data_IF_376252516337
#
_entry.id   IF_376252516337
#
_cell.length_a   1.000
_cell.length_b   1.000
_cell.length_c   1.000
_cell.angle_alpha   90.00
_cell.angle_beta   90.00
_cell.angle_gamma   90.00
#
_symmetry.space_group_name_H-M   'P 1'
#
loop_
_entity.id
_entity.type
_entity.pdbx_description
1 polymer ?
#
# COMPACT_ATOMS: atom_id res chain seq x y z
N UNK A 1 25.98 -1.44 -34.83
CA UNK A 1 24.88 -0.99 -34.21
C UNK A 1 25.23 -0.73 -32.91
N UNK A 2 24.27 -0.51 -32.49
CA UNK A 2 24.54 0.74 -31.03
C UNK A 2 23.00 -0.37 -30.34
N UNK A 3 22.57 -1.06 -30.42
CA UNK A 3 21.48 -1.86 -29.79
C UNK A 3 21.67 -2.98 -28.70
N UNK A 4 21.17 -2.91 -27.76
CA UNK A 4 21.26 -4.06 -26.67
C UNK A 4 19.89 -4.35 -26.27
N UNK A 5 19.72 -5.45 -26.39
CA UNK A 5 18.25 -5.73 -25.98
C UNK A 5 18.38 -6.18 -24.30
N UNK A 6 17.23 -5.60 -23.43
CA UNK A 6 17.33 -5.63 -21.73
C UNK A 6 16.04 -7.05 -21.85
N UNK A 7 16.28 -7.93 -20.86
CA UNK A 7 15.87 -8.61 -20.48
C UNK A 7 15.75 -8.51 -18.69
N UNK A 8 14.37 -8.71 -18.03
CA UNK A 8 14.07 -8.36 -16.88
C UNK A 8 12.98 -7.88 -15.95
N UNK A 9 12.99 -7.94 -14.95
CA UNK A 9 11.43 -7.07 -14.24
C UNK A 9 11.59 -5.47 -13.98
N UNK A 10 10.64 -5.10 -13.44
CA UNK A 10 10.42 -4.19 -13.48
C UNK A 10 11.40 -2.88 -13.32
N UNK A 11 12.25 -3.47 -13.10
CA UNK A 11 13.80 -2.48 -13.20
C UNK A 11 14.07 -1.93 -14.70
N UNK A 12 13.98 -3.10 -15.80
CA UNK A 12 14.56 -2.30 -17.19
C UNK A 12 13.24 -1.24 -17.57
N UNK A 13 12.27 -0.62 -17.13
CA UNK A 13 11.48 0.85 -17.09
C UNK A 13 12.94 1.72 -17.36
N UNK A 14 13.88 1.89 -16.52
CA UNK A 14 15.30 2.50 -16.71
C UNK A 14 15.89 2.46 -18.19
N UNK A 15 15.34 1.85 -18.84
CA UNK A 15 16.40 1.56 -20.36
C UNK A 15 15.14 2.00 -21.40
N UNK A 16 13.52 1.90 -20.81
CA UNK A 16 12.27 1.68 -22.08
C UNK A 16 12.78 2.90 -22.90
N UNK A 17 13.59 4.20 -22.84
CA UNK A 17 13.57 5.39 -23.51
C UNK A 17 14.64 6.02 -24.22
N UNK A 18 15.74 4.96 -24.48
CA UNK A 18 17.16 5.03 -24.88
C UNK A 18 17.11 4.60 -25.49
N UNK A 19 17.31 5.11 -26.68
CA UNK A 19 17.83 4.45 -28.13
C UNK A 19 18.25 3.27 -28.58
N UNK A 20 19.91 3.04 -27.42
CA UNK A 20 20.77 1.83 -27.42
C UNK A 20 19.73 0.61 -26.94
N UNK A 21 18.70 0.90 -26.39
CA UNK A 21 18.28 -0.62 -25.71
C UNK A 21 16.46 -0.60 -25.86
N UNK A 22 16.41 -1.65 -26.26
CA UNK A 22 15.28 -2.43 -26.41
C UNK A 22 15.01 -3.64 -25.52
N UNK A 23 13.73 -3.10 -24.90
CA UNK A 23 13.48 -3.93 -23.24
C UNK A 23 12.25 -4.71 -23.57
N UNK A 24 12.63 -5.88 -22.97
CA UNK A 24 11.60 -6.91 -22.44
C UNK A 24 11.22 -7.16 -21.06
N UNK A 25 10.19 -6.64 -20.30
CA UNK A 25 9.75 -6.90 -19.35
C UNK A 25 9.21 -8.33 -18.76
N UNK A 26 9.90 -8.59 -18.25
CA UNK A 26 9.00 -10.23 -18.09
C UNK A 26 8.40 -10.69 -16.66
N UNK A 27 7.67 -9.42 -16.33
CA UNK A 27 7.14 -9.46 -15.27
C UNK A 27 7.93 -9.15 -14.02
N UNK A 28 7.08 -8.40 -12.68
CA UNK A 28 7.41 -7.95 -11.56
C UNK A 28 8.25 -9.06 -10.66
N UNK A 29 9.63 -8.57 -9.58
CA UNK A 29 10.26 -8.87 -9.44
C UNK A 29 10.05 -10.23 -8.26
N UNK A 30 8.67 -10.13 -8.14
CA UNK A 30 8.45 -11.27 -6.97
C UNK A 30 8.09 -12.36 -7.81
N UNK A 31 7.72 -12.38 -8.84
CA UNK A 31 7.31 -13.92 -10.38
C UNK A 31 8.54 -13.85 -10.89
N UNK A 32 9.72 -13.28 -10.62
CA UNK A 32 10.71 -13.76 -11.41
C UNK A 32 12.16 -13.57 -10.91
N UNK A 33 12.45 -14.51 -9.58
CA UNK A 33 13.34 -15.04 -9.48
C UNK A 33 13.57 -16.71 -8.97
N UNK A 34 14.63 -16.73 -8.37
CA UNK A 34 15.06 -18.39 -8.42
C UNK A 34 15.64 -18.73 -7.04
N UNK A 35 14.58 -17.92 -6.06
CA UNK A 35 14.46 -18.76 -4.52
C UNK A 35 14.41 -19.77 -4.68
N UNK A 36 13.30 -20.51 -5.31
CA UNK A 36 12.84 -21.56 -5.42
C UNK A 36 13.43 -22.26 -6.46
N UNK A 37 13.07 -24.00 -6.72
CA UNK A 37 13.16 -24.37 -8.01
C UNK A 37 11.84 -24.13 -9.05
N UNK A 38 11.08 -24.15 -8.42
CA UNK A 38 9.39 -24.12 -9.10
C UNK A 38 9.49 -22.55 -10.02
N UNK A 39 9.94 -21.64 -9.15
CA UNK A 39 9.80 -19.89 -9.35
C UNK A 39 11.19 -19.78 -10.40
N UNK A 40 12.52 -20.17 -10.31
CA UNK A 40 13.61 -20.82 -11.52
C UNK A 40 12.79 -21.20 -12.62
N UNK A 41 12.19 -22.53 -12.47
CA UNK A 41 12.27 -23.18 -14.12
C UNK A 41 10.75 -22.23 -14.60
N UNK A 42 10.23 -21.41 -13.93
CA UNK A 42 9.07 -20.39 -14.83
C UNK A 42 10.01 -19.44 -15.05
N UNK A 43 10.65 -18.91 -14.49
CA UNK A 43 11.41 -17.64 -14.97
C UNK A 43 12.22 -17.98 -16.15
N UNK A 44 13.08 -19.11 -16.31
CA UNK A 44 13.95 -19.90 -17.33
C UNK A 44 13.43 -20.05 -18.18
N UNK A 45 12.16 -20.18 -18.18
CA UNK A 45 11.44 -20.84 -19.39
C UNK A 45 11.17 -19.34 -20.05
N UNK A 46 10.64 -18.72 -19.60
CA UNK A 46 9.71 -16.87 -19.66
C UNK A 46 10.97 -16.71 -20.56
N UNK A 47 12.52 -16.39 -20.31
CA UNK A 47 13.76 -15.43 -20.49
C UNK A 47 13.86 -16.25 -21.77
N UNK A 48 13.88 -17.70 -21.42
CA UNK A 48 14.68 -18.54 -22.89
C UNK A 48 13.71 -18.39 -24.58
N UNK A 49 12.12 -18.73 -23.75
CA UNK A 49 11.11 -18.02 -24.96
C UNK A 49 11.10 -16.40 -25.40
N UNK A 50 11.53 -15.71 -24.96
CA UNK A 50 11.87 -14.64 -25.55
C UNK A 50 12.91 -14.13 -26.28
N UNK A 51 14.36 -14.89 -25.49
CA UNK A 51 15.50 -14.90 -26.34
C UNK A 51 15.90 -15.74 -27.72
N UNK A 52 14.88 -17.15 -27.42
CA UNK A 52 14.73 -17.37 -29.01
C UNK A 52 13.83 -16.80 -29.91
N UNK A 53 12.70 -15.01 -29.78
CA UNK A 53 12.49 -14.63 -30.84
C UNK A 53 13.64 -13.18 -31.17
N UNK A 54 14.81 -13.34 -30.55
CA UNK A 54 15.45 -12.04 -30.82
C UNK A 54 16.83 -12.50 -31.82
N UNK A 55 17.42 -11.49 -32.38
CA UNK A 55 18.52 -11.77 -33.16
C UNK A 55 19.85 -11.64 -32.14
N UNK A 56 20.49 -13.28 -32.30
CA UNK A 56 21.51 -14.01 -31.44
C UNK A 56 22.73 -12.69 -32.03
N UNK A 57 23.29 -12.02 -32.93
CA UNK A 57 24.29 -11.36 -32.76
C UNK A 57 24.12 -9.53 -32.33
N UNK A 58 22.90 -9.32 -31.66
CA UNK A 58 22.79 -8.11 -30.81
C UNK A 58 22.95 -8.47 -29.32
N UNK A 59 23.77 -7.61 -28.62
CA UNK A 59 24.44 -8.00 -27.07
C UNK A 59 22.86 -8.08 -26.52
N UNK A 60 23.15 -9.00 -25.43
CA UNK A 60 21.92 -9.37 -24.31
C UNK A 60 22.42 -8.71 -22.91
N UNK A 61 21.56 -7.42 -22.28
CA UNK A 61 22.19 -7.25 -20.90
C UNK A 61 20.57 -8.11 -20.25
N UNK A 62 21.12 -9.06 -18.33
CA UNK A 62 19.97 -9.01 -17.63
C UNK A 62 19.80 -8.05 -17.00
N UNK A 63 19.15 -8.40 -16.68
CA UNK A 63 18.26 -7.15 -15.27
C UNK A 63 17.72 -7.45 -14.32
N UNK A 64 18.05 -8.83 -13.21
CA UNK A 64 17.09 -9.12 -12.31
C UNK A 64 17.17 -8.78 -11.51
N UNK A 65 16.29 -8.27 -10.41
CA UNK A 65 16.80 -7.93 -9.09
C UNK A 65 16.21 -8.41 -7.80
N UNK A 66 14.61 -9.65 -8.29
CA UNK A 66 14.03 -9.90 -7.75
C UNK A 66 13.90 -11.36 -6.31
N UNK A 67 15.56 -11.87 -6.82
CA UNK A 67 16.31 -12.45 -5.68
C UNK A 67 16.37 -11.67 -4.35
N UNK A 68 17.05 -10.51 -4.45
CA UNK A 68 17.56 -9.70 -3.37
C UNK A 68 16.45 -9.11 -2.70
N UNK A 69 15.50 -8.63 -3.39
CA UNK A 69 14.31 -8.35 -3.16
C UNK A 69 13.52 -8.58 -2.20
N UNK A 70 13.18 -10.03 -2.62
CA UNK A 70 12.37 -10.91 -1.74
C UNK A 70 12.66 -11.55 -1.03
N UNK A 71 14.00 -11.62 -0.94
CA UNK A 71 14.51 -12.62 0.08
C UNK A 71 14.93 -11.67 1.55
N UNK A 72 14.69 -10.58 1.70
CA UNK A 72 14.85 -9.83 2.68
C UNK A 72 14.54 -10.10 4.14
N UNK A 73 15.27 -10.22 4.91
CA UNK A 73 15.52 -10.94 6.34
C UNK A 73 13.94 -11.48 7.00
N UNK A 74 13.26 -10.66 6.71
CA UNK A 74 11.78 -10.82 7.44
C UNK A 74 11.16 -12.25 7.01
N UNK A 75 11.65 -13.00 5.92
CA UNK A 75 11.11 -14.35 5.90
C UNK A 75 12.10 -15.45 6.00
N UNK A 76 13.36 -14.95 6.77
CA UNK A 76 14.08 -16.54 7.11
C UNK A 76 14.48 -15.84 8.55
N UNK A 77 14.61 -17.04 9.50
CA UNK A 77 14.49 -16.55 11.30
C UNK A 77 15.90 -16.32 11.55
N UNK A 78 17.49 -16.42 10.52
CA UNK A 78 18.39 -16.24 10.56
C UNK A 78 19.19 -15.51 9.45
N UNK A 79 20.14 -14.96 9.25
CA UNK A 79 21.28 -14.38 8.07
C UNK A 79 21.75 -15.55 8.04
N UNK A 80 22.30 -16.66 8.21
CA UNK A 80 22.46 -17.47 7.80
C UNK A 80 22.04 -18.80 7.16
N UNK A 81 20.99 -19.19 7.07
CA UNK A 81 19.79 -19.15 6.56
C UNK A 81 19.15 -18.97 4.94
N UNK A 82 19.30 -17.45 5.53
CA UNK A 82 19.09 -16.44 3.81
C UNK A 82 20.13 -16.51 3.28
N UNK A 83 21.58 -16.53 3.53
CA UNK A 83 22.63 -16.06 2.79
C UNK A 83 23.07 -17.74 2.12
N UNK A 84 22.33 -18.76 2.59
CA UNK A 84 22.80 -19.87 1.97
C UNK A 84 21.57 -19.79 0.29
N UNK A 85 20.43 -19.42 0.96
CA UNK A 85 19.30 -19.64 0.01
C UNK A 85 19.63 -18.49 -1.51
N UNK A 86 20.08 -17.75 -0.61
CA UNK A 86 21.11 -16.71 -1.61
C UNK A 86 22.04 -17.21 -2.64
N UNK A 87 22.67 -17.92 -2.18
CA UNK A 87 23.69 -18.45 -3.24
C UNK A 87 23.00 -20.07 -3.94
N UNK A 88 22.08 -20.57 -3.38
CA UNK A 88 21.74 -21.39 -4.17
C UNK A 88 20.54 -20.76 -5.16
N UNK A 89 20.25 -19.46 -4.97
CA UNK A 89 19.48 -18.34 -6.04
C UNK A 89 19.60 -17.73 -7.51
N UNK A 90 21.56 -17.77 -6.53
CA UNK A 90 22.35 -17.35 -7.56
C UNK A 90 22.83 -18.43 -8.86
N UNK A 91 22.86 -19.75 -8.04
CA UNK A 91 23.83 -20.65 -8.51
C UNK A 91 22.37 -20.94 -9.87
N UNK A 92 21.50 -20.95 -9.68
CA UNK A 92 20.14 -21.52 -10.17
C UNK A 92 19.86 -20.39 -11.43
N UNK A 93 20.20 -18.80 -11.20
CA UNK A 93 20.24 -18.23 -12.03
C UNK A 93 21.61 -18.31 -13.17
N UNK A 94 22.69 -18.28 -12.75
CA UNK A 94 23.70 -18.89 -13.43
C UNK A 94 23.93 -19.46 -14.47
N UNK A 95 23.08 -21.25 -13.66
CA UNK A 95 22.61 -21.46 -15.37
C UNK A 95 21.83 -21.66 -16.42
N UNK A 96 20.65 -20.15 -15.89
CA UNK A 96 20.18 -19.64 -17.46
C UNK A 96 20.87 -18.67 -17.89
N UNK A 97 22.12 -18.09 -17.26
CA UNK A 97 22.98 -17.02 -18.00
C UNK A 97 23.90 -17.69 -19.03
N UNK A 98 24.46 -18.84 -17.90
CA UNK A 98 24.97 -19.75 -19.27
C UNK A 98 24.57 -20.38 -20.50
N UNK A 99 23.18 -20.77 -19.99
CA UNK A 99 22.33 -21.14 -21.36
C UNK A 99 22.36 -20.39 -22.37
N UNK A 100 22.05 -19.00 -21.95
CA UNK A 100 21.77 -17.94 -22.82
C UNK A 100 23.41 -17.37 -23.59
N UNK A 101 23.98 -17.54 -22.60
CA UNK A 101 25.75 -17.26 -23.23
C UNK A 101 25.89 -18.25 -24.33
N UNK A 102 25.43 -19.22 -24.18
CA UNK A 102 25.61 -20.29 -25.27
C UNK A 102 25.02 -20.49 -26.41
N UNK A 103 23.62 -19.84 -25.98
CA UNK A 103 22.47 -19.28 -27.18
C UNK A 103 23.05 -18.29 -28.07
N UNK A 104 24.18 -17.31 -27.66
CA UNK A 104 23.85 -15.58 -28.40
C UNK A 104 25.35 -15.40 -28.72
N UNK A 105 25.36 -15.02 -30.02
CA UNK A 105 27.00 -15.13 -30.86
C UNK A 105 26.90 -13.39 -29.99
N UNK A 106 26.37 -12.83 -29.92
CA UNK A 106 27.51 -11.02 -28.86
C UNK A 106 27.76 -11.58 -27.69
N UNK A 107 26.91 -12.56 -27.10
CA UNK A 107 27.11 -12.69 -25.62
C UNK A 107 26.22 -11.95 -25.20
N UNK A 108 26.12 -12.42 -23.82
CA UNK A 108 25.29 -11.86 -22.20
C UNK A 108 25.89 -11.21 -21.48
N UNK A 109 25.34 -9.99 -20.93
CA UNK A 109 26.05 -8.86 -19.81
C UNK A 109 25.27 -9.14 -18.83
N UNK A 110 25.56 -9.54 -17.31
CA UNK A 110 24.63 -9.49 -16.54
C UNK A 110 24.72 -8.15 -15.60
N UNK A 111 23.94 -7.50 -15.33
CA UNK A 111 23.85 -6.21 -14.60
C UNK A 111 23.83 -6.77 -12.99
N UNK A 112 24.15 -5.67 -11.91
CA UNK A 112 23.88 -6.23 -10.55
C UNK A 112 22.37 -6.05 -10.15
N UNK A 113 22.20 -6.41 -9.19
CA UNK A 113 20.14 -6.44 -8.41
C UNK A 113 20.83 -4.96 -8.17
N UNK A 114 19.73 -4.34 -8.16
CA UNK A 114 19.85 -2.96 -7.70
C UNK A 114 18.31 -2.38 -7.32
N UNK A 115 17.83 -1.79 -6.64
CA UNK A 115 16.63 -1.49 -6.43
C UNK A 115 16.84 0.08 -6.35
N UNK A 116 15.56 1.01 -5.90
CA UNK A 116 15.42 2.13 -5.16
C UNK A 116 15.08 2.22 -3.54
N UNK A 117 14.65 0.64 -3.35
CA UNK A 117 14.12 0.48 -1.68
C UNK A 117 15.37 0.35 -1.21
N UNK A 118 16.91 0.08 -1.56
CA UNK A 118 17.55 -0.55 -0.91
C UNK A 118 17.94 0.55 0.60
N UNK A 119 17.92 -0.19 1.88
CA UNK A 119 18.06 0.83 2.79
C UNK A 119 19.29 -0.27 4.00
N UNK A 120 19.07 -0.08 5.24
CA UNK A 120 19.75 -0.63 6.15
C UNK A 120 19.38 -2.27 6.41
N UNK A 121 17.89 -2.33 6.39
CA UNK A 121 17.21 -3.95 6.50
C UNK A 121 17.54 -4.89 5.31
N UNK A 122 17.92 -4.31 4.16
CA UNK A 122 17.67 -5.57 2.90
C UNK A 122 19.23 -4.96 2.43
N UNK A 123 19.97 -4.53 2.56
CA UNK A 123 21.35 -3.91 2.15
C UNK A 123 22.27 -5.46 1.95
N UNK A 124 22.50 -5.95 3.21
CA UNK A 124 23.23 -6.92 3.68
C UNK A 124 22.61 -8.17 2.72
N UNK A 125 21.42 -8.65 2.23
CA UNK A 125 20.98 -9.25 0.98
C UNK A 125 21.07 -9.09 -0.39
N UNK A 126 20.72 -7.96 -0.64
CA UNK A 126 21.44 -7.13 -2.11
C UNK A 126 23.16 -6.92 -2.33
N UNK A 127 23.64 -7.06 -1.33
CA UNK A 127 25.44 -7.15 -1.44
C UNK A 127 25.60 -8.64 -1.41
N UNK A 128 25.64 -9.30 -1.10
CA UNK A 128 25.65 -10.35 -0.84
C UNK A 128 25.45 -11.38 -2.18
N UNK A 129 24.19 -11.30 -2.47
CA UNK A 129 23.70 -11.81 -3.64
C UNK A 129 24.50 -11.26 -5.00
N UNK A 130 24.69 -9.74 -4.49
CA UNK A 130 25.52 -9.76 -6.42
C UNK A 130 27.42 -9.66 -6.14
N UNK A 131 27.57 -10.36 -4.87
CA UNK A 131 29.42 -10.38 -4.78
C UNK A 131 29.07 -12.25 -5.02
N UNK A 132 27.90 -13.00 -5.05
CA UNK A 132 27.77 -14.12 -5.28
C UNK A 132 28.09 -14.02 -6.78
N UNK A 133 26.66 -13.87 -7.16
CA UNK A 133 26.68 -13.88 -8.61
C UNK A 133 28.05 -12.70 -9.68
N UNK A 134 28.59 -12.35 -9.21
CA UNK A 134 29.92 -11.11 -9.68
C UNK A 134 30.68 -12.64 -9.95
N UNK A 135 31.23 -13.27 -8.51
CA UNK A 135 32.01 -14.40 -8.32
C UNK A 135 31.79 -15.47 -9.05
N UNK A 136 30.45 -15.98 -9.14
CA UNK A 136 30.00 -17.49 -10.45
C UNK A 136 30.02 -16.93 -11.65
N UNK A 137 30.12 -15.63 -12.22
CA UNK A 137 29.85 -14.96 -13.91
C UNK A 137 31.20 -14.81 -14.15
N UNK A 138 32.46 -14.10 -12.96
CA UNK A 138 33.66 -14.67 -13.40
C UNK A 138 34.62 -16.10 -13.66
N UNK A 139 34.03 -16.43 -12.47
CA UNK A 139 34.46 -18.07 -13.31
C UNK A 139 34.14 -18.57 -14.52
N UNK A 140 33.31 -18.33 -15.22
CA UNK A 140 32.57 -19.06 -16.47
C UNK A 140 33.23 -17.64 -17.45
N UNK A 141 33.93 -16.38 -17.61
CA UNK A 141 34.02 -15.29 -18.06
C UNK A 141 32.67 -15.16 -18.88
N UNK A 142 31.84 -14.95 -18.18
CA UNK A 142 30.26 -13.81 -18.27
C UNK A 142 30.50 -12.57 -18.13
N UNK A 143 30.83 -11.65 -18.63
CA UNK A 143 30.95 -9.94 -18.07
C UNK A 143 30.03 -9.96 -17.07
N UNK A 144 30.35 -9.07 -16.06
CA UNK A 144 29.54 -8.79 -15.22
C UNK A 144 29.09 -7.34 -14.75
N UNK A 145 28.55 -6.97 -14.71
CA UNK A 145 27.62 -5.12 -14.76
C UNK A 145 28.11 -4.71 -13.20
N UNK A 146 28.99 -4.19 -12.44
CA UNK A 146 28.95 -3.91 -10.85
C UNK A 146 29.11 -2.41 -11.09
N UNK A 147 27.41 -1.86 -10.42
CA UNK A 147 27.39 -0.86 -10.47
C UNK A 147 26.73 -0.88 -8.39
N UNK A 148 27.03 -1.94 -7.80
CA UNK A 148 26.45 -1.90 -6.50
C UNK A 148 27.07 -0.21 -5.97
N UNK A 149 28.34 -0.44 -5.78
CA UNK A 149 29.40 0.45 -4.87
C UNK A 149 29.15 1.70 -5.39
N UNK A 150 29.02 1.71 -7.17
CA UNK A 150 28.36 3.47 -7.07
C UNK A 150 27.37 3.97 -7.17
N UNK A 151 26.37 3.05 -7.06
CA UNK A 151 24.82 3.61 -6.71
C UNK A 151 24.03 3.73 -5.26
N UNK A 152 25.25 3.08 -4.00
CA UNK A 152 24.89 2.68 -2.88
C UNK A 152 25.46 3.68 -1.79
N UNK A 153 25.01 4.51 -1.04
CA UNK A 153 25.90 5.20 -0.19
C UNK A 153 25.08 4.85 0.86
N UNK A 154 26.22 4.99 2.14
CA UNK A 154 25.70 4.70 3.73
C UNK A 154 24.61 3.80 3.36
N UNK A 155 24.83 2.46 3.14
CA UNK A 155 23.47 1.34 2.84
C UNK A 155 22.51 1.68 1.81
N UNK A 156 22.24 2.87 1.19
CA UNK A 156 20.58 3.09 0.53
C UNK A 156 21.36 3.39 -0.63
N UNK A 157 20.48 3.38 -1.54
CA UNK A 157 20.47 3.84 -3.15
C UNK A 157 20.16 5.49 -3.09
N UNK A 158 20.97 6.29 -3.96
CA UNK A 158 21.67 7.54 -4.01
C UNK A 158 20.51 7.83 -4.63
N UNK A 159 20.20 9.00 -3.93
CA UNK A 159 19.07 9.74 -4.31
C UNK A 159 18.50 10.17 -5.82
N UNK A 160 19.65 10.52 -6.58
CA UNK A 160 20.16 10.56 -7.74
C UNK A 160 19.05 9.65 -8.81
N UNK A 161 19.52 8.59 -8.63
CA UNK A 161 19.51 7.09 -9.08
C UNK A 161 17.66 6.56 -8.97
N UNK A 162 17.07 7.41 -8.04
CA UNK A 162 15.72 6.82 -7.54
C UNK A 162 14.56 7.37 -8.41
N UNK A 163 13.74 6.53 -8.93
CA UNK A 163 12.78 7.25 -9.67
C UNK A 163 11.54 7.24 -8.54
N UNK A 164 11.19 6.43 -8.01
CA UNK A 164 10.29 6.23 -6.55
C UNK A 164 10.28 5.12 -5.65
N UNK A 165 9.90 4.38 -4.99
CA UNK A 165 10.03 3.98 -3.63
C UNK A 165 10.54 2.37 -4.07
N UNK A 166 10.41 1.97 -5.03
CA UNK A 166 10.70 0.41 -5.73
C UNK A 166 12.13 0.64 -7.16
N UNK A 167 11.59 1.37 -8.02
CA UNK A 167 12.19 1.53 -9.67
C UNK A 167 13.50 2.21 -9.16
N UNK A 168 14.27 2.00 -9.71
CA UNK A 168 15.71 3.24 -10.61
C UNK A 168 14.95 3.87 -11.53
N UNK A 169 16.03 5.27 -11.57
CA UNK A 169 15.48 6.35 -12.78
C UNK A 169 16.61 5.95 -13.92
N UNK A 170 16.43 6.76 -14.80
CA UNK A 170 17.46 6.43 -15.96
C UNK A 170 18.84 7.38 -15.85
N UNK A 171 18.90 8.02 -14.85
CA UNK A 171 20.22 8.11 -14.26
C UNK A 171 21.38 7.09 -14.11
N UNK A 172 20.35 5.86 -14.25
CA UNK A 172 21.29 4.76 -14.11
C UNK A 172 22.30 4.35 -15.43
N UNK A 173 21.51 5.08 -16.65
CA UNK A 173 22.08 4.56 -17.78
C UNK A 173 23.48 5.10 -18.10
N UNK A 174 24.20 6.42 -17.80
CA UNK A 174 25.31 6.85 -18.55
C UNK A 174 26.28 5.69 -17.55
N UNK A 175 26.14 5.24 -16.64
CA UNK A 175 27.43 4.53 -16.02
C UNK A 175 27.44 3.00 -16.63
N UNK A 176 26.26 2.33 -16.99
CA UNK A 176 25.85 1.31 -17.78
C UNK A 176 26.40 0.94 -19.30
N UNK A 177 26.23 2.33 -20.03
CA UNK A 177 26.61 2.95 -21.02
C UNK A 177 28.41 2.67 -20.78
N UNK A 178 28.87 3.03 -20.07
CA UNK A 178 30.05 3.49 -20.35
C UNK A 178 30.93 1.51 -19.97
N UNK A 179 30.11 0.86 -18.81
CA UNK A 179 30.63 -0.27 -18.87
C UNK A 179 30.68 -1.15 -20.13
N UNK A 180 29.08 -1.32 -20.72
CA UNK A 180 29.13 -2.02 -21.70
C UNK A 180 29.80 -1.69 -23.10
N UNK A 181 30.38 -0.32 -23.19
CA UNK A 181 31.52 0.34 -24.30
C UNK A 181 32.58 -0.40 -23.62
N UNK A 182 33.50 -0.76 -22.39
CA UNK A 182 34.29 -1.25 -21.63
C UNK A 182 34.00 -2.75 -22.23
N UNK A 183 33.03 -3.26 -22.21
CA UNK A 183 33.01 -4.90 -22.76
C UNK A 183 33.00 -4.97 -24.42
N UNK A 184 32.95 -3.82 -24.93
CA UNK A 184 32.91 -3.61 -26.60
C UNK A 184 31.29 -4.29 -26.81
N UNK A 185 30.63 -4.06 -26.20
CA UNK A 185 28.75 -4.08 -26.54
C UNK A 185 28.38 -3.28 -27.05
N UNK A 186 29.25 -1.88 -27.28
CA UNK A 186 28.60 -0.76 -27.33
C UNK A 186 29.65 0.44 -28.09
N UNK A 187 29.53 0.69 -29.09
CA UNK A 187 30.30 1.23 -30.40
C UNK A 187 31.12 2.55 -30.00
N UNK A 188 29.74 3.46 -29.59
CA UNK A 188 30.19 4.65 -29.03
C UNK A 188 29.26 5.82 -28.42
N UNK A 189 29.37 6.21 -27.00
CA UNK A 189 28.05 7.37 -26.80
C UNK A 189 27.26 7.88 -27.45
N UNK A 190 26.20 7.57 -28.10
CA UNK A 190 25.52 8.51 -28.57
C UNK A 190 25.01 9.72 -27.95
N UNK A 191 25.19 10.92 -28.08
CA UNK A 191 24.91 12.40 -26.97
C UNK A 191 23.92 11.89 -25.75
N UNK A 192 24.30 12.15 -24.44
CA UNK A 192 23.50 12.63 -23.18
C UNK A 192 22.39 13.70 -23.58
N UNK A 193 22.67 14.25 -24.41
CA UNK A 193 21.84 15.39 -24.67
C UNK A 193 20.32 15.59 -25.29
N UNK A 194 20.20 14.29 -25.52
CA UNK A 194 18.39 14.31 -25.85
C UNK A 194 17.88 14.56 -24.67
N UNK A 195 17.00 15.84 -24.88
CA UNK A 195 15.92 16.51 -24.36
C UNK A 195 15.00 15.72 -24.00
N UNK A 196 15.06 14.35 -23.41
CA UNK A 196 13.98 13.72 -23.03
C UNK A 196 13.03 14.50 -21.48
N UNK A 197 12.63 15.05 -21.57
CA UNK A 197 11.67 15.65 -20.59
C UNK A 197 10.81 14.66 -21.27
N UNK A 198 10.15 13.32 -19.99
CA UNK A 198 8.76 13.43 -19.60
C UNK A 198 7.49 12.74 -20.50
N UNK A 199 7.51 11.74 -21.06
CA UNK A 199 6.45 11.14 -21.51
C UNK A 199 5.53 10.59 -20.61
N UNK A 200 6.05 10.16 -19.47
CA UNK A 200 5.51 9.58 -18.59
C UNK A 200 6.09 9.72 -16.88
N UNK A 201 6.41 11.02 -16.86
CA UNK A 201 6.29 11.78 -15.38
C UNK A 201 5.67 12.02 -15.03
N UNK A 202 4.45 11.96 -14.27
CA UNK A 202 2.97 12.45 -13.14
C UNK A 202 3.72 13.49 -12.12
N UNK A 203 3.33 14.67 -12.24
CA UNK A 203 3.71 15.55 -10.93
C UNK A 203 2.13 15.06 -10.41
N UNK A 204 2.38 14.44 -9.30
CA UNK A 204 1.15 14.41 -7.94
C UNK A 204 1.84 15.30 -7.28
N UNK A 205 0.90 16.79 -7.09
CA UNK A 205 0.95 17.86 -5.94
C UNK A 205 0.81 17.24 -4.58
N UNK A 206 1.42 17.49 -3.86
CA UNK A 206 1.29 17.16 -2.15
C UNK A 206 1.74 17.98 -1.19
N UNK A 207 0.85 18.21 0.01
CA UNK A 207 0.93 19.43 1.33
C UNK A 207 3.19 19.01 1.55
N UNK A 208 4.20 18.37 1.18
CA UNK A 208 4.91 17.91 0.90
C UNK A 208 6.11 18.35 -0.14
N UNK A 209 5.20 19.02 -1.23
CA UNK A 209 5.75 19.15 -2.83
C UNK A 209 5.25 18.29 -3.64
N UNK A 210 6.00 18.57 -4.88
CA UNK A 210 5.38 17.68 -6.09
C UNK A 210 6.25 16.81 -6.30
N UNK A 211 5.75 15.46 -5.72
CA UNK A 211 6.05 13.95 -6.59
C UNK A 211 6.06 13.74 -7.57
N UNK A 212 7.41 13.28 -8.39
CA UNK A 212 7.21 13.13 -9.47
C UNK A 212 7.31 11.13 -9.41
N UNK A 213 5.92 10.73 -10.48
CA UNK A 213 5.94 9.51 -9.99
C UNK A 213 5.85 8.93 -11.77
N UNK A 214 6.86 7.79 -12.28
CA UNK A 214 6.59 7.47 -13.34
C UNK A 214 5.42 6.10 -13.37
N UNK A 215 4.94 6.43 -14.85
CA UNK A 215 3.65 5.81 -15.56
C UNK A 215 4.26 4.50 -16.49
N UNK A 216 4.08 3.64 -16.63
CA UNK A 216 3.82 2.40 -17.38
C UNK A 216 3.43 2.71 -18.81
N UNK A 217 2.51 3.08 -18.60
CA UNK A 217 1.54 3.37 -19.99
C UNK A 217 1.36 5.39 -20.22
N UNK A 218 1.22 5.55 -21.44
CA UNK A 218 0.37 7.09 -21.63
C UNK A 218 -1.00 7.56 -20.39
N UNK A 219 -1.12 8.13 -19.87
CA UNK A 219 -2.36 8.73 -18.85
C UNK A 219 -3.41 7.64 -18.91
N UNK A 220 -3.79 8.24 -20.55
CA UNK A 220 -5.02 7.96 -21.40
C UNK A 220 -4.68 6.24 -21.63
N UNK A 221 -3.91 5.87 -21.75
CA UNK A 221 -4.12 4.32 -21.89
C UNK A 221 -4.18 3.11 -20.56
N UNK A 222 -3.61 3.85 -19.19
CA UNK A 222 -4.27 3.30 -17.90
C UNK A 222 -5.06 2.80 -17.76
N UNK A 223 -5.84 1.58 -18.66
CA UNK A 223 -7.13 1.21 -18.05
C UNK A 223 -6.56 0.15 -16.98
N UNK A 224 -6.80 0.02 -15.81
CA UNK A 224 -6.90 -0.63 -14.64
C UNK A 224 -7.53 -1.57 -14.64
N UNK A 225 -7.40 -2.80 -15.05
CA UNK A 225 -8.76 -4.19 -14.52
C UNK A 225 -9.37 -3.59 -13.38
N UNK A 226 -10.23 -3.69 -13.43
CA UNK A 226 -10.95 -3.42 -11.85
C UNK A 226 -10.63 -3.78 -10.73
N UNK A 227 -10.29 -4.83 -10.68
CA UNK A 227 -9.46 -6.00 -9.51
C UNK A 227 -8.20 -4.92 -8.91
N UNK A 228 -7.25 -5.12 -10.23
CA UNK A 228 -5.97 -4.54 -10.24
C UNK A 228 -5.72 -3.11 -9.75
N UNK A 229 -6.77 -1.90 -10.45
CA UNK A 229 -7.55 -0.84 -10.17
C UNK A 229 -7.65 -0.52 -8.70
N UNK A 230 -8.70 -1.30 -8.01
CA UNK A 230 -8.99 -1.25 -6.72
C UNK A 230 -7.63 -1.76 -5.63
N UNK A 231 -6.81 -2.42 -6.11
CA UNK A 231 -5.47 -2.89 -5.35
C UNK A 231 -4.36 -1.12 -5.18
N UNK A 232 -4.57 -0.77 -6.63
CA UNK A 232 -3.73 0.01 -6.39
C UNK A 232 -4.20 1.57 -5.80
N UNK A 233 -5.75 1.45 -6.01
CA UNK A 233 -6.22 2.87 -4.84
C UNK A 233 -5.85 2.41 -3.35
N UNK A 234 -6.50 0.90 -2.90
CA UNK A 234 -6.04 0.92 -1.74
C UNK A 234 -4.43 0.75 -1.19
N UNK A 235 -3.60 0.87 -2.22
CA UNK A 235 -2.05 0.84 -2.05
C UNK A 235 -1.62 2.62 -1.76
N UNK A 236 -2.57 3.58 -2.45
CA UNK A 236 -2.81 5.02 -2.81
C UNK A 236 -3.08 5.74 -0.90
N UNK A 237 -4.27 4.79 -1.30
CA UNK A 237 -4.62 5.69 0.26
C UNK A 237 -3.86 4.19 1.61
N UNK A 238 -3.17 5.10 2.10
CA UNK A 238 -2.69 4.15 3.05
C UNK A 238 -3.95 3.83 4.26
N UNK A 239 -4.35 2.74 3.98
CA UNK A 239 -5.43 2.04 5.02
C UNK A 239 -4.85 2.10 6.39
N UNK A 240 -5.25 3.26 7.26
CA UNK A 240 -5.11 3.43 8.45
C UNK A 240 -5.85 2.76 9.18
N UNK A 241 -5.74 1.94 10.52
CA UNK A 241 -6.67 1.16 11.21
C UNK A 241 -8.03 1.81 11.60
N UNK A 242 -8.17 2.84 11.75
CA UNK A 242 -9.01 3.97 11.56
C UNK A 242 -10.16 3.81 10.22
N UNK A 243 -9.50 3.85 9.54
CA UNK A 243 -10.01 3.58 7.81
C UNK A 243 -10.78 2.03 7.69
N UNK A 244 -9.94 1.55 8.26
CA UNK A 244 -10.62 0.24 7.67
C UNK A 244 -11.58 -0.28 9.07
N UNK A 245 -11.89 0.14 10.11
CA UNK A 245 -12.60 -0.10 11.35
C UNK A 245 -14.22 0.66 10.68
N UNK A 246 -14.04 1.94 9.70
CA UNK A 246 -14.87 2.91 9.76
C UNK A 246 -15.67 1.59 8.24
N UNK A 247 -14.70 1.15 7.17
CA UNK A 247 -15.38 0.27 6.81
C UNK A 247 -16.16 -1.25 6.92
N UNK A 248 -15.27 -1.24 8.13
CA UNK A 248 -16.01 -2.71 8.26
C UNK A 248 -17.51 -2.35 9.34
N UNK A 249 -17.37 -1.74 9.81
CA UNK A 249 -18.56 -1.00 10.23
C UNK A 249 -19.70 -1.02 10.11
N UNK A 250 -19.69 -0.28 8.34
CA UNK A 250 -20.54 0.14 7.40
C UNK A 250 -21.10 -1.13 7.33
N UNK A 251 -20.33 -2.08 6.68
CA UNK A 251 -20.55 -3.18 5.89
C UNK A 251 -21.41 -4.01 6.75
N UNK A 252 -20.74 -3.75 8.36
CA UNK A 252 -21.56 -4.94 9.30
C UNK A 252 -23.14 -4.27 9.22
N UNK A 253 -23.57 -2.88 9.15
CA UNK A 253 -24.62 -2.33 9.45
C UNK A 253 -25.42 -2.44 7.93
N UNK A 254 -24.83 -2.40 7.07
CA UNK A 254 -25.69 -2.14 5.98
C UNK A 254 -26.78 -3.22 5.20
N UNK A 255 -26.39 -4.40 5.67
CA UNK A 255 -27.69 -5.49 4.97
C UNK A 255 -28.54 -5.33 6.56
N UNK A 256 -28.82 -4.77 7.41
CA UNK A 256 -30.00 -4.37 8.45
C UNK A 256 -30.25 -2.99 7.76
N UNK A 257 -29.38 -2.32 7.43
CA UNK A 257 -30.18 -0.79 6.85
C UNK A 257 -30.97 -0.83 5.55
N UNK A 258 -30.36 -1.83 4.40
CA UNK A 258 -31.09 -2.14 3.59
C UNK A 258 -32.48 -2.90 3.45
N UNK A 259 -32.74 -3.41 4.63
CA UNK A 259 -34.25 -4.05 5.26
C UNK A 259 -34.91 -3.26 5.54
N UNK A 260 -34.73 -2.29 6.95
CA UNK A 260 -34.93 -0.85 6.99
C UNK A 260 -35.85 -0.19 6.07
N UNK A 261 -34.56 -0.04 4.80
CA UNK A 261 -35.44 0.92 3.95
C UNK A 261 -36.01 0.36 2.71
N UNK A 262 -36.00 -1.06 2.62
CA UNK A 262 -36.97 -1.80 2.33
C UNK A 262 -36.78 -1.71 0.58
N UNK A 263 -35.62 -0.81 -0.10
CA UNK A 263 -34.81 -0.70 -1.42
C UNK A 263 -33.58 -0.34 -1.33
N UNK A 264 -32.76 -0.82 -2.42
CA UNK A 264 -31.53 -0.14 -2.61
C UNK A 264 -31.41 1.03 -2.03
N UNK A 265 -30.87 1.89 -0.80
CA UNK A 265 -30.59 3.21 -1.14
C UNK A 265 -29.84 4.01 -2.29
N UNK A 266 -29.83 5.39 -2.20
CA UNK A 266 -29.01 6.11 -2.68
C UNK A 266 -28.32 6.41 -1.66
N UNK A 267 -27.40 6.49 -1.47
CA UNK A 267 -26.05 7.08 -0.34
C UNK A 267 -25.49 8.29 -0.98
N UNK A 268 -25.24 9.45 -0.16
CA UNK A 268 -24.04 10.06 -0.48
C UNK A 268 -23.33 10.20 0.77
N UNK A 269 -22.08 10.48 0.51
CA UNK A 269 -20.82 10.28 1.38
C UNK A 269 -20.26 11.68 1.76
N UNK A 270 -20.20 12.45 2.87
CA UNK A 270 -20.01 13.16 3.00
C UNK A 270 -18.09 13.47 3.77
N UNK A 271 -17.84 14.20 2.93
CA UNK A 271 -16.14 14.19 3.37
C UNK A 271 -15.71 13.46 2.78
N UNK A 272 -15.57 12.84 1.50
CA UNK A 272 -15.18 11.64 1.13
C UNK A 272 -13.90 11.63 0.78
N UNK A 273 -13.04 12.72 0.37
CA UNK A 273 -11.70 12.92 0.41
C UNK A 273 -11.65 12.33 -0.85
N UNK A 274 -10.48 11.74 -1.40
CA UNK A 274 -10.39 11.04 -2.87
C UNK A 274 -10.85 9.78 -3.18
N UNK A 275 -12.10 9.82 -2.88
CA UNK A 275 -13.01 8.29 -2.82
C UNK A 275 -13.08 7.25 -2.24
N UNK A 276 -12.30 7.31 -0.99
CA UNK A 276 -12.30 6.19 0.09
C UNK A 276 -13.60 5.86 0.30
N UNK A 277 -14.83 6.06 0.87
CA UNK A 277 -15.69 5.50 1.44
C UNK A 277 -16.37 4.70 0.24
N UNK A 278 -16.87 5.59 -0.70
CA UNK A 278 -17.06 5.12 -1.75
C UNK A 278 -16.83 4.07 -2.80
N UNK A 279 -15.56 4.00 -2.71
CA UNK A 279 -14.66 2.72 -3.44
C UNK A 279 -14.83 1.56 -2.64
N UNK A 280 -15.35 1.41 -1.44
CA UNK A 280 -14.95 -0.01 -1.28
C UNK A 280 -16.60 -0.56 -0.44
N UNK A 281 -17.48 0.34 -1.01
CA UNK A 281 -18.71 0.12 -0.98
C UNK A 281 -19.14 -1.12 -1.93
N UNK A 282 -19.85 -2.32 -1.66
CA UNK A 282 -20.13 -3.09 -2.87
C UNK A 282 -21.10 -2.06 -4.16
N UNK A 283 -21.27 -2.27 -4.77
CA UNK A 283 -21.58 -1.68 -5.78
C UNK A 283 -23.58 -2.34 -5.75
N UNK A 284 -23.93 -3.34 -5.99
CA UNK A 284 -24.90 -4.08 -5.71
C UNK A 284 -25.80 -3.60 -4.53
N UNK A 285 -25.27 -2.98 -3.37
CA UNK A 285 -26.18 -2.61 -2.50
C UNK A 285 -27.09 -1.43 -2.76
N UNK A 286 -26.27 -0.80 -3.35
CA UNK A 286 -26.65 0.89 -3.73
C UNK A 286 -27.32 1.34 -5.13
N UNK A 287 -28.43 1.94 -5.03
CA UNK A 287 -29.18 2.26 -6.56
C UNK A 287 -27.98 3.36 -7.06
N UNK A 288 -27.63 4.01 -6.24
CA UNK A 288 -26.28 5.39 -6.77
C UNK A 288 -25.62 5.57 -5.16
N UNK A 289 -24.08 5.96 -5.24
CA UNK A 289 -23.47 6.62 -4.46
C UNK A 289 -22.90 7.83 -4.94
N UNK A 290 -22.87 8.71 -3.67
CA UNK A 290 -22.43 10.09 -4.36
C UNK A 290 -21.31 10.23 -3.48
N UNK A 291 -20.23 11.05 -3.51
CA UNK A 291 -19.15 11.40 -2.49
C UNK A 291 -18.81 12.68 -2.80
N UNK A 292 -18.74 13.65 -1.55
CA UNK A 292 -18.63 15.01 -1.73
C UNK A 292 -17.50 15.50 -0.73
N UNK A 293 -16.76 16.16 -1.07
CA UNK A 293 -15.36 17.10 -0.29
C UNK A 293 -15.33 18.61 -0.75
N UNK A 294 -15.20 19.22 0.55
CA UNK A 294 -14.90 20.37 0.07
C UNK A 294 -14.00 20.93 -0.73
N UNK A 295 -12.37 19.95 -0.62
CA UNK A 295 -11.68 20.10 -1.89
C UNK A 295 -11.54 19.82 -3.00
N UNK A 296 -11.84 20.86 -4.03
CA UNK A 296 -11.85 20.43 -5.24
C UNK A 296 -10.78 19.29 -5.56
N UNK A 297 -9.15 19.42 -5.61
CA UNK A 297 -8.29 19.03 -5.81
C UNK A 297 -8.55 17.53 -5.12
N UNK A 298 -8.92 16.97 -3.96
CA UNK A 298 -9.25 15.52 -3.88
C UNK A 298 -10.26 14.98 -4.51
N UNK A 299 -11.54 15.97 -4.59
CA UNK A 299 -12.72 15.55 -5.73
C UNK A 299 -12.20 15.28 -7.16
N UNK A 300 -11.13 16.00 -7.81
CA UNK A 300 -10.39 15.89 -9.31
C UNK A 300 -9.89 14.72 -9.34
N UNK A 301 -9.01 13.63 -8.30
CA UNK A 301 -8.57 13.16 -7.83
C UNK A 301 -9.55 11.45 -7.72
N UNK A 302 -10.40 11.80 -7.14
CA UNK A 302 -11.65 10.61 -7.03
C UNK A 302 -12.22 10.49 -8.55
N UNK A 303 -12.50 11.18 -9.20
CA UNK A 303 -13.26 11.28 -10.48
C UNK A 303 -12.17 10.69 -11.41
N UNK A 304 -11.01 11.21 -11.55
CA UNK A 304 -10.03 10.56 -11.93
C UNK A 304 -10.00 8.59 -11.71
N UNK A 305 -10.06 8.30 -10.26
CA UNK A 305 -10.14 7.06 -10.11
C UNK A 305 -10.89 6.16 -9.98
N UNK A 306 -12.48 6.99 -10.16
CA UNK A 306 -13.67 6.73 -10.71
C UNK A 306 -14.12 5.86 -12.11
N UNK A 307 -13.19 6.57 -13.25
CA UNK A 307 -12.91 6.64 -14.74
C UNK A 307 -12.20 5.77 -15.19
N UNK A 308 -11.02 5.61 -13.91
CA UNK A 308 -9.73 4.09 -14.29
C UNK A 308 -10.40 2.78 -14.19
N UNK A 309 -11.57 2.81 -13.16
CA UNK A 309 -12.23 1.84 -12.74
C UNK A 309 -13.49 1.47 -13.21
N UNK A 310 -13.61 2.08 -14.53
CA UNK A 310 -14.98 2.22 -14.53
C UNK A 310 -16.68 2.27 -13.60
N UNK A 311 -16.01 3.02 -13.07
CA UNK A 311 -17.46 2.87 -11.59
C UNK A 311 -18.25 4.22 -12.10
N UNK A 312 -19.50 3.64 -13.05
CA UNK A 312 -20.29 4.26 -13.50
C UNK A 312 -21.44 4.83 -12.15
N UNK A 313 -21.64 3.71 -11.84
CA UNK A 313 -22.57 4.00 -10.23
C UNK A 313 -22.42 4.96 -9.34
N UNK A 314 -20.75 5.40 -9.32
CA UNK A 314 -20.27 6.55 -8.13
C UNK A 314 -20.38 7.81 -8.68
N UNK A 315 -20.37 8.82 -8.27
CA UNK A 315 -20.71 10.76 -8.82
C UNK A 315 -20.08 11.01 -7.81
N UNK A 316 -19.03 12.43 -8.00
CA UNK A 316 -18.08 12.83 -6.94
C UNK A 316 -18.34 14.52 -7.20
N UNK A 317 -18.74 15.37 -6.74
CA UNK A 317 -18.42 16.51 -6.48
C UNK A 317 -17.84 17.41 -5.26
N UNK A 318 -17.37 18.42 -5.53
CA UNK A 318 -16.61 19.48 -4.93
C UNK A 318 -17.85 20.96 -4.30
N UNK A 319 -18.25 20.80 -3.40
CA UNK A 319 -18.86 21.90 -2.66
C UNK A 319 -18.68 21.85 -1.07
N UNK A 320 -18.53 23.13 -0.47
CA UNK A 320 -19.21 23.50 0.70
C UNK A 320 -20.23 23.35 1.84
N UNK A 321 -20.86 23.31 0.77
CA UNK A 321 -22.76 22.90 1.41
C UNK A 321 -23.26 21.67 0.39
N UNK A 322 -22.80 20.73 1.09
CA UNK A 322 -23.00 19.38 0.18
C UNK A 322 -24.45 19.52 -0.76
N UNK A 323 -25.44 20.19 0.00
CA UNK A 323 -26.63 19.71 -1.02
C UNK A 323 -27.71 21.04 -2.13
N UNK A 324 -25.85 22.15 -2.24
CA UNK A 324 -25.76 22.89 -3.19
C UNK A 324 -25.53 22.12 -4.23
N UNK A 325 -24.64 21.10 -4.42
CA UNK A 325 -24.13 20.24 -5.23
C UNK A 325 -24.89 19.30 -5.97
N UNK A 326 -25.99 18.75 -5.40
CA UNK A 326 -26.85 18.07 -5.59
C UNK A 326 -28.59 17.91 -4.83
N UNK A 327 -29.16 17.80 -5.73
CA UNK A 327 -30.89 18.55 -5.82
C UNK A 327 -31.72 17.22 -5.81
N UNK A 328 -30.97 15.90 -5.26
CA UNK A 328 -31.60 14.44 -5.18
C UNK A 328 -31.98 14.44 -3.92
N UNK A 329 -32.75 13.97 -3.34
CA UNK A 329 -33.22 12.77 -1.89
C UNK A 329 -31.92 12.07 -1.61
N UNK A 330 -31.65 12.03 -0.78
CA UNK A 330 -30.39 10.62 -0.53
C UNK A 330 -31.46 9.51 0.48
N UNK A 331 -31.25 8.46 0.25
CA UNK A 331 -31.90 7.51 1.79
C UNK A 331 -31.00 7.28 2.85
N UNK A 332 -29.64 7.54 2.58
CA UNK A 332 -28.96 6.97 3.51
C UNK A 332 -27.63 8.60 3.17
N UNK A 333 -27.18 9.18 4.30
CA UNK A 333 -25.95 9.96 4.18
C UNK A 333 -25.01 9.55 5.82
N UNK A 334 -23.88 9.21 4.98
CA UNK A 334 -22.60 8.99 6.00
C UNK A 334 -21.73 10.16 6.19
N UNK A 335 -21.49 9.96 7.78
CA UNK A 335 -19.88 11.18 7.80
C UNK A 335 -19.51 10.65 8.30
N UNK A 336 -18.23 10.04 8.75
CA UNK A 336 -17.14 9.46 9.16
C UNK A 336 -15.45 10.03 9.55
N UNK A 337 -15.34 10.73 8.55
CA UNK A 337 -14.44 11.46 8.59
C UNK A 337 -14.47 12.88 9.09
N UNK A 338 -15.60 13.61 9.40
CA UNK A 338 -15.82 15.10 10.28
C UNK A 338 -15.41 14.81 10.98
N UNK A 339 -13.64 16.04 11.40
CA UNK A 339 -12.89 16.15 12.38
C UNK A 339 -13.46 17.15 13.24
N UNK A 340 -14.54 17.59 13.88
CA UNK A 340 -15.30 18.41 14.13
C UNK A 340 -14.92 18.01 15.49
N UNK A 341 -14.51 18.59 16.34
CA UNK A 341 -14.31 19.12 17.85
C UNK A 341 -15.57 20.27 17.50
N UNK A 342 -15.83 20.57 16.84
CA UNK A 342 -16.59 22.01 17.05
C UNK A 342 -18.39 21.11 16.90
N UNK A 343 -19.35 22.14 17.44
CA UNK A 343 -20.69 22.21 17.06
C UNK A 343 -21.37 22.03 15.96
N UNK A 344 -21.81 20.93 15.52
CA UNK A 344 -22.65 20.85 14.24
C UNK A 344 -23.82 22.30 13.77
N UNK A 345 -23.38 22.87 12.37
CA UNK A 345 -24.18 24.13 12.19
C UNK A 345 -26.02 23.69 12.52
N UNK A 346 -26.50 24.00 13.01
CA UNK A 346 -27.91 24.05 12.80
C UNK A 346 -28.30 23.96 11.21
N UNK A 347 -28.51 24.97 10.62
CA UNK A 347 -28.92 24.87 9.21
C UNK A 347 -28.23 23.56 8.64
N UNK A 348 -27.09 23.27 8.83
CA UNK A 348 -26.72 21.71 8.22
C UNK A 348 -27.55 20.52 8.43
N UNK A 349 -27.65 20.59 9.62
CA UNK A 349 -28.00 19.35 10.36
C UNK A 349 -29.96 19.44 9.64
N UNK A 350 -30.36 20.32 9.67
CA UNK A 350 -31.73 20.96 9.41
C UNK A 350 -31.76 19.88 7.41
N UNK A 351 -30.44 20.56 7.02
CA UNK A 351 -30.50 19.93 5.41
C UNK A 351 -30.54 18.35 5.36
N UNK A 352 -29.69 18.05 6.32
CA UNK A 352 -29.50 16.56 6.45
C UNK A 352 -30.60 15.72 6.48
N UNK A 353 -31.26 16.23 7.39
CA UNK A 353 -32.57 15.90 8.42
C UNK A 353 -33.56 15.68 6.61
N UNK A 354 -33.69 16.36 6.17
CA UNK A 354 -35.00 17.06 4.58
C UNK A 354 -34.53 16.40 3.43
N UNK A 355 -33.20 15.54 3.73
CA UNK A 355 -32.70 15.18 2.38
C UNK A 355 -32.02 13.71 2.49
N UNK A 356 -32.69 13.06 4.23
CA UNK A 356 -32.38 11.92 4.20
C UNK A 356 -33.45 10.85 5.45
N UNK A 357 -33.36 9.90 5.04
CA UNK A 357 -34.07 8.94 5.64
C UNK A 357 -33.29 8.58 7.19
N UNK A 358 -31.72 8.19 6.82
CA UNK A 358 -31.30 8.15 7.47
C UNK A 358 -29.25 8.29 7.42
N UNK A 359 -29.12 9.27 8.83
CA UNK A 359 -27.75 10.08 8.80
C UNK A 359 -26.73 9.19 9.81
N UNK A 360 -25.82 8.52 9.41
CA UNK A 360 -24.94 7.84 10.20
C UNK A 360 -23.41 8.53 10.44
N UNK A 361 -23.42 9.27 11.20
CA UNK A 361 -22.28 10.15 12.02
C UNK A 361 -21.47 9.72 13.15
N UNK A 362 -19.96 9.80 12.84
CA UNK A 362 -18.85 9.70 13.76
C UNK A 362 -19.07 11.08 14.77
N UNK A 363 -19.20 10.81 16.33
CA UNK A 363 -19.31 12.03 16.97
C UNK A 363 -18.39 12.02 17.69
N UNK A 364 -17.40 12.59 18.33
CA UNK A 364 -16.05 13.08 19.24
C UNK A 364 -17.09 13.42 20.36
N UNK A 365 -18.34 13.98 20.08
CA UNK A 365 -18.95 14.54 21.81
C UNK A 365 -19.89 14.12 21.21
N UNK A 366 -20.88 12.56 21.41
CA UNK A 366 -21.45 12.15 21.39
C UNK A 366 -23.11 12.86 22.36
N UNK A 367 -23.37 13.13 23.31
CA UNK A 367 -24.03 13.90 24.23
C UNK A 367 -24.50 15.20 23.28
N UNK A 368 -23.20 15.87 23.33
CA UNK A 368 -23.56 17.19 22.60
C UNK A 368 -24.35 17.21 20.85
N UNK A 369 -23.93 15.87 20.66
CA UNK A 369 -24.29 16.05 19.30
C UNK A 369 -25.90 15.20 18.65
N UNK A 370 -26.51 14.15 20.17
CA UNK A 370 -27.57 14.08 20.19
C UNK A 370 -28.28 15.16 20.54
N UNK A 371 -27.98 16.00 21.35
CA UNK A 371 -28.82 17.02 21.60
C UNK A 371 -29.04 17.96 20.68
N UNK A 372 -28.17 18.06 19.75
CA UNK A 372 -28.65 19.27 18.42
C UNK A 372 -29.06 18.39 17.53
N UNK A 373 -28.97 17.04 17.29
CA UNK A 373 -29.73 16.10 16.30
C UNK A 373 -31.31 16.19 16.81
N UNK A 374 -31.41 15.67 18.20
CA UNK A 374 -32.59 15.98 18.55
C UNK A 374 -33.16 17.11 18.53
N UNK A 375 -33.20 18.55 18.53
CA UNK A 375 -33.50 19.42 18.81
C UNK A 375 -33.37 19.57 17.08
N UNK A 376 -33.08 19.36 15.77
CA UNK A 376 -33.26 19.91 14.98
C UNK A 376 -34.58 18.48 14.10
N UNK A 377 -34.57 17.99 14.99
CA UNK A 377 -36.41 16.59 15.08
C UNK A 377 -35.75 15.52 14.45
N UNK A 378 -34.63 14.94 14.99
CA UNK A 378 -34.21 13.50 14.45
C UNK A 378 -35.23 12.48 15.36
N UNK A 379 -36.11 11.55 15.15
CA UNK A 379 -37.27 11.01 15.93
C UNK A 379 -36.59 10.25 16.83
N UNK A 380 -35.28 8.99 16.64
CA UNK A 380 -34.64 8.24 16.82
C UNK A 380 -33.48 8.62 16.26
N UNK A 381 -32.07 8.43 17.97
CA UNK A 381 -31.12 8.10 17.55
C UNK A 381 -30.35 7.31 18.40
N UNK A 382 -29.57 6.13 17.76
CA UNK A 382 -28.75 5.37 18.49
C UNK A 382 -28.04 5.82 18.34
N UNK A 383 -26.72 4.69 19.14
CA UNK A 383 -25.27 5.08 19.12
C UNK A 383 -24.84 3.92 19.38
N UNK A 384 -23.62 3.89 18.72
CA UNK A 384 -22.48 2.36 18.95
C UNK A 384 -21.19 3.11 19.37
N UNK A 385 -21.12 2.15 20.50
CA UNK A 385 -19.51 2.46 21.22
C UNK A 385 -18.57 1.73 20.33
N UNK A 386 -17.69 2.47 19.97
CA UNK A 386 -16.66 1.70 19.43
C UNK A 386 -15.52 1.48 20.10
N UNK A 387 -15.17 0.16 20.34
CA UNK A 387 -14.02 -0.97 21.34
C UNK A 387 -12.87 -0.17 21.32
N UNK A 388 -12.50 0.37 22.39
CA UNK A 388 -10.96 0.81 22.73
C UNK A 388 -10.03 0.34 22.37
N UNK A 389 -9.88 -0.81 21.39
CA UNK A 389 -9.00 -1.73 21.41
C UNK A 389 -7.48 -0.83 20.34
N UNK A 390 -8.11 -0.10 19.53
CA UNK A 390 -7.15 0.93 19.18
C UNK A 390 -6.96 2.28 19.86
N UNK A 391 -5.85 2.64 20.36
CA UNK A 391 -5.23 3.91 20.49
C UNK A 391 -5.56 5.39 19.68
N UNK A 392 -6.80 4.96 18.84
CA UNK A 392 -7.27 5.91 18.21
C UNK A 392 -9.00 6.60 17.97
N UNK A 393 -9.78 6.10 18.82
CA UNK A 393 -10.52 6.77 19.43
C UNK A 393 -10.70 6.67 21.18
N UNK A 394 -10.72 8.52 20.77
CA UNK A 394 -11.17 9.12 22.62
C UNK A 394 -12.56 8.71 23.34
N UNK A 395 -12.46 8.44 24.55
CA UNK A 395 -13.61 8.08 25.18
C UNK A 395 -15.26 7.90 24.52
N UNK A 396 -14.78 9.40 24.09
CA UNK A 396 -16.25 10.20 24.00
C UNK A 396 -17.19 9.80 22.31
N UNK A 397 -15.86 8.88 21.59
CA UNK A 397 -16.06 8.56 20.14
C UNK A 397 -16.91 7.89 19.86
N UNK A 398 -17.91 8.57 19.66
CA UNK A 398 -19.46 7.05 18.93
C UNK A 398 -19.92 7.14 17.59
N UNK A 399 -20.24 6.27 16.95
CA UNK A 399 -21.31 5.90 15.43
C UNK A 399 -22.60 6.57 15.93
N UNK A 400 -23.15 7.29 15.93
CA UNK A 400 -24.67 7.83 16.06
C UNK A 400 -24.98 7.42 14.89
N UNK A 401 -26.18 6.83 14.73
CA UNK A 401 -27.41 6.41 13.52
C UNK A 401 -28.68 6.93 14.15
N UNK A 402 -29.31 7.84 12.96
CA UNK A 402 -30.22 8.81 13.33
C UNK A 402 -31.14 8.64 12.45
N UNK A 403 -32.62 8.33 12.63
CA UNK A 403 -33.69 7.95 12.30
C UNK A 403 -34.46 9.21 11.91
N UNK A 404 -34.97 9.65 10.74
CA UNK A 404 -36.08 10.53 10.36
C UNK A 404 -37.58 9.84 11.66
N UNK A 405 -37.78 8.78 11.48
CA UNK A 405 -39.04 8.05 12.09
C UNK A 405 -38.60 7.16 12.68
N UNK A 406 -39.51 6.24 13.76
CA UNK A 406 -39.51 5.06 14.26
C UNK A 406 -38.49 4.25 13.61
N UNK A 407 -37.37 3.82 14.05
CA UNK A 407 -36.76 2.36 13.54
C UNK A 407 -37.64 0.96 13.20
N UNK A 408 -37.58 0.37 12.22
CA UNK A 408 -38.44 -0.78 12.30
C UNK A 408 -38.02 -1.97 13.27
N UNK A 409 -38.79 -2.95 13.62
CA UNK A 409 -38.66 -3.97 14.72
C UNK A 409 -37.49 -4.81 14.27
N UNK A 410 -37.31 -5.24 12.96
CA UNK A 410 -35.33 -5.47 12.61
C UNK A 410 -34.52 -5.20 13.06
N UNK A 411 -34.27 -3.61 12.85
CA UNK A 411 -33.34 -2.89 13.54
C UNK A 411 -33.14 -2.58 15.08
N UNK A 412 -34.21 -2.37 15.71
CA UNK A 412 -34.33 -2.43 17.02
C UNK A 412 -33.99 -4.08 17.89
N UNK A 413 -34.25 -5.02 16.92
CA UNK A 413 -33.44 -6.41 17.46
C UNK A 413 -31.88 -6.52 16.71
N UNK A 414 -31.30 -5.97 15.83
CA UNK A 414 -29.84 -6.18 15.69
C UNK A 414 -29.72 -5.14 16.66
N UNK A 415 -30.14 -3.79 16.92
CA UNK A 415 -29.47 -3.04 17.82
C UNK A 415 -29.31 -3.37 18.96
N UNK A 416 -30.46 -4.09 20.20
CA UNK A 416 -30.30 -4.69 21.12
C UNK A 416 -29.38 -6.29 21.09
N UNK A 417 -29.34 -6.94 19.76
CA UNK A 417 -28.00 -8.06 19.90
C UNK A 417 -27.02 -7.34 19.75
N UNK A 418 -26.65 -6.61 19.23
CA UNK A 418 -25.31 -5.50 19.21
C UNK A 418 -25.02 -5.20 20.23
N UNK A 419 -25.60 -4.50 21.36
CA UNK A 419 -25.45 -3.61 22.72
C UNK A 419 -24.64 -5.11 23.53
N UNK A 420 -25.40 -5.84 23.53
CA UNK A 420 -25.65 -7.41 24.02
C UNK A 420 -24.30 -8.21 24.37
N UNK A 421 -23.73 -8.07 22.50
CA UNK A 421 -22.61 -8.79 22.15
C UNK A 421 -21.61 -8.01 22.82
N UNK A 422 -21.71 -7.00 22.32
CA UNK A 422 -20.37 -5.75 23.14
C UNK A 422 -20.47 -5.58 24.48
N UNK A 423 -21.21 -5.70 25.34
CA UNK A 423 -21.17 -5.72 26.62
C UNK A 423 -20.95 -6.95 27.00
N UNK A 424 -21.31 -7.70 26.47
CA UNK A 424 -20.50 -9.45 26.76
C UNK A 424 -19.62 -9.29 26.38
N UNK A 425 -18.13 -9.30 25.36
CA UNK A 425 -17.11 -8.61 25.11
C UNK A 425 -16.34 -7.83 25.93
N UNK A 426 -16.79 -6.64 26.16
CA UNK A 426 -16.43 -5.60 27.08
C UNK A 426 -16.15 -5.88 28.25
N UNK A 427 -17.17 -6.92 28.57
CA UNK A 427 -17.11 -7.97 30.10
C UNK A 427 -15.82 -8.71 30.57
N UNK A 428 -15.94 -9.20 29.42
CA UNK A 428 -14.89 -10.65 28.95
C UNK A 428 -14.00 -10.17 29.15
N UNK A 429 -13.47 -9.14 28.35
CA UNK A 429 -12.19 -8.37 28.01
C UNK A 429 -11.56 -7.76 29.55
N UNK A 430 -12.43 -7.16 30.11
CA UNK A 430 -12.75 -6.52 31.56
C UNK A 430 -11.91 -7.23 32.41
N UNK A 431 -12.88 -8.67 32.68
CA UNK A 431 -12.20 -10.27 33.23
C UNK A 431 -11.04 -10.75 32.87
N UNK A 432 -10.61 -10.21 31.52
CA UNK A 432 -9.08 -10.85 31.22
C UNK A 432 -8.14 -10.04 31.80
N UNK A 433 -8.49 -8.66 31.64
CA UNK A 433 -7.22 -7.81 32.26
C UNK A 433 -7.28 -7.61 33.52
N UNK A 434 -8.45 -8.12 34.37
CA UNK A 434 -8.60 -7.93 35.59
C UNK A 434 -7.56 -9.61 36.33
N UNK A 435 -7.63 -10.85 35.37
CA UNK A 435 -7.00 -11.44 35.40
C UNK A 435 -5.72 -11.49 35.35
N UNK A 436 -4.78 -10.93 34.63
CA UNK A 436 -3.97 -10.22 34.08
C UNK A 436 -3.06 -9.42 35.66
N UNK A 437 -4.00 -8.53 36.09
CA UNK A 437 -3.21 -7.84 37.21
C UNK A 437 -3.04 -8.17 38.56
N UNK A 438 -3.32 -9.64 39.02
CA UNK A 438 -2.66 -10.34 40.09
C UNK A 438 -1.09 -10.77 39.57
N UNK A 439 -0.60 -10.73 38.40
CA UNK A 439 0.88 -11.42 38.44
C UNK A 439 1.77 -10.53 38.52
N UNK A 440 1.28 -8.92 38.12
CA UNK A 440 2.02 -7.89 38.69
C UNK A 440 2.16 -7.72 40.02
N UNK A 441 1.19 -8.00 40.43
CA UNK A 441 0.87 -7.51 41.99
C UNK A 441 2.37 -8.66 43.39
N UNK A 442 1.85 -9.78 42.65
CA UNK A 442 2.39 -11.59 43.06
C UNK A 442 4.21 -10.71 42.97
N UNK A 443 4.24 -10.58 41.36
CA UNK A 443 5.50 -10.54 41.30
C UNK A 443 6.36 -9.47 42.04
N UNK A 444 5.43 -8.01 42.52
CA UNK A 444 5.86 -7.16 42.79
C UNK A 444 6.12 -7.52 44.75
N UNK A 445 5.40 -8.50 44.75
CA UNK A 445 5.08 -8.45 45.94
C UNK A 445 6.24 -9.55 46.20
N UNK A 446 6.71 -10.73 45.89
CA UNK A 446 7.92 -11.45 45.67
C UNK A 446 9.52 -10.84 45.20
N UNK A 447 9.27 -9.70 44.52
CA UNK A 447 10.56 -9.09 44.87
C UNK A 447 10.83 -8.13 46.09
N UNK A 448 9.61 -7.88 46.68
CA UNK A 448 9.74 -7.04 48.11
C UNK A 448 10.56 -7.83 48.96
N UNK A 449 10.03 -9.27 49.04
CA UNK A 449 9.96 -9.81 49.54
C UNK A 449 11.77 -10.64 49.67
N UNK A 450 11.96 -10.66 48.25
CA UNK A 450 13.31 -11.18 47.85
C UNK A 450 14.35 -10.11 48.30
N UNK A 451 14.27 -8.51 48.12
CA UNK A 451 15.23 -7.42 48.52
C UNK A 451 15.22 -7.62 50.43
N UNK A 452 14.33 -7.98 51.06
CA UNK A 452 14.32 -7.69 52.26
C UNK A 452 14.98 -8.64 53.06
N UNK A 453 15.19 -9.82 51.87
CA UNK A 453 16.35 -11.04 52.88
C UNK A 453 17.55 -10.73 52.29
N UNK A 454 17.87 -10.52 51.23
CA UNK A 454 18.83 -9.71 50.62
C UNK A 454 19.87 -8.79 51.36
N UNK A 455 19.17 -7.57 52.14
CA UNK A 455 19.20 -6.78 52.64
C UNK A 455 19.53 -7.56 54.01
N UNK A 456 18.86 -8.66 54.47
CA UNK A 456 19.18 -9.17 56.02
C UNK A 456 20.42 -9.43 55.83
N UNK A 457 20.66 -10.29 54.88
CA UNK A 457 21.99 -11.14 54.27
C UNK A 457 23.15 -10.27 54.22
N UNK A 458 23.14 -9.07 54.10
CA UNK A 458 24.09 -8.01 53.44
C UNK A 458 24.87 -7.28 55.03
N UNK A 459 23.73 -6.99 55.99
CA UNK A 459 23.36 -6.28 57.35
C UNK A 459 24.23 -7.25 58.22
N UNK A 460 24.16 -8.70 57.96
CA UNK A 460 24.52 -9.99 58.90
C UNK A 460 26.37 -10.29 58.20
N UNK A 461 26.68 -9.58 57.22
CA UNK A 461 28.23 -10.03 56.63
C UNK A 461 28.78 -8.53 56.66
N UNK A 462 28.78 -7.45 57.47
CA UNK A 462 29.13 -6.39 57.90
C UNK A 462 29.25 -6.41 59.26
N UNK A 463 28.91 -7.32 59.83
CA UNK A 463 28.96 -7.31 61.32
C UNK A 463 29.79 -8.66 62.13
N UNK A 464 30.71 -8.91 61.02
CA UNK A 464 31.57 -9.56 60.95
C UNK A 464 33.16 -9.46 60.84
#
# INVERSE_FOLDING_TARGET
MNLVYVIGDSQVRAFSYHENFLTFFIGGSGFNNFLTEKKAKTTHQRVISFNSQLDASVPLLLSLCGDATHHALNTFKTQAKGDVVLTESAKRYLELIKELHNMRKAGVVVSSAISSDINDDNYHSYKFYNDQLKELCGLEGIPYLDLFEEIIENKRTKAKYQADFVHLNQSILPPIIDELIKFGKLKEPISTNTNFEKAYTYNIPSKYGVYRVWGDFPKEKLQLGGKKALKFTQKLHKRTNSHKAHLDLIKLLLPTLEKELKTKPRLLVLNCKEGYIPFYLPADSFSKIVGIDPSQARIAVAKQLAAIQDLRHIEFYSAEKPFEASKDDFDLIIDLESNQSEELDPEFIRNLKEHSKVFIYLSHNAAASQKQLRASGYKHIDHISLLKNDELFKEDTKLLICFNNKPSYVWNFFYKKWNFINLSNYWLNKLKSLKDKPQKAIDGYKMKKKNRQIKKYTDKKLTK
#
